data_IF_246361435988
#
_entry.id   IF_246361435988
#
_cell.length_a   1.000
_cell.length_b   1.000
_cell.length_c   1.000
_cell.angle_alpha   90.00
_cell.angle_beta   90.00
_cell.angle_gamma   90.00
#
_symmetry.space_group_name_H-M   'P 1'
#
loop_
_entity.id
_entity.type
_entity.pdbx_description
1 polymer ?
#
# COMPACT_ATOMS: atom_id res chain seq x y z
N UNK A 1 -29.21 -19.94 -23.18
CA UNK A 1 -28.93 -18.32 -22.83
C UNK A 1 -28.71 -17.36 -23.84
N UNK A 2 -29.28 -16.41 -24.44
CA UNK A 2 -28.68 -15.41 -25.61
C UNK A 2 -28.17 -13.95 -25.07
N UNK A 3 -28.06 -13.41 -26.23
CA UNK A 3 -27.64 -11.55 -25.36
C UNK A 3 -28.92 -11.31 -24.73
N UNK A 4 -28.26 -11.01 -23.23
CA UNK A 4 -28.88 -10.73 -22.09
C UNK A 4 -28.22 -9.77 -21.22
N UNK A 5 -29.35 -8.33 -20.43
CA UNK A 5 -28.75 -7.37 -20.00
C UNK A 5 -28.79 -8.56 -18.22
N UNK A 6 -27.58 -7.89 -17.44
CA UNK A 6 -27.80 -8.57 -15.90
C UNK A 6 -27.52 -7.85 -15.26
N UNK A 7 -27.81 -7.82 -14.29
CA UNK A 7 -27.55 -7.07 -12.91
C UNK A 7 -26.45 -7.84 -12.31
N UNK A 8 -25.36 -7.33 -12.12
CA UNK A 8 -24.41 -8.36 -10.95
C UNK A 8 -24.35 -7.17 -9.61
N UNK A 9 -23.54 -7.50 -8.31
CA UNK A 9 -23.73 -7.84 -7.22
C UNK A 9 -22.76 -8.48 -7.10
N UNK A 10 -21.46 -7.91 -6.56
CA UNK A 10 -20.26 -8.28 -6.43
C UNK A 10 -19.77 -7.77 -4.98
N UNK A 11 -19.41 -8.47 -4.00
CA UNK A 11 -19.41 -8.28 -2.81
C UNK A 11 -17.56 -9.39 -2.21
N UNK A 12 -16.77 -7.89 -1.42
CA UNK A 12 -15.58 -8.99 -0.86
C UNK A 12 -15.81 -8.98 0.64
N UNK A 13 -15.82 -10.21 0.81
CA UNK A 13 -16.13 -10.69 2.15
C UNK A 13 -14.45 -11.28 3.19
N UNK A 14 -14.86 -10.65 4.31
CA UNK A 14 -13.76 -11.07 5.38
C UNK A 14 -13.44 -12.40 5.91
N UNK A 15 -14.40 -12.97 5.97
CA UNK A 15 -14.72 -14.44 5.81
C UNK A 15 -15.93 -15.14 5.01
N UNK A 16 -15.76 -16.59 4.84
CA UNK A 16 -16.29 -17.57 3.62
C UNK A 16 -18.19 -17.28 4.65
N UNK A 17 -18.37 -16.80 5.42
CA UNK A 17 -19.79 -17.06 6.07
C UNK A 17 -19.93 -15.39 6.68
N UNK A 18 -19.44 -14.16 6.44
CA UNK A 18 -19.33 -13.24 6.29
C UNK A 18 -20.67 -12.42 5.87
N UNK A 19 -21.48 -12.27 6.84
CA UNK A 19 -22.85 -11.38 6.37
C UNK A 19 -22.54 -9.85 5.58
N UNK A 20 -21.44 -8.93 6.48
CA UNK A 20 -21.12 -7.91 6.36
C UNK A 20 -19.95 -7.54 4.88
N UNK A 21 -20.30 -7.26 3.84
CA UNK A 21 -18.87 -6.99 3.27
C UNK A 21 -17.91 -5.82 3.42
N UNK A 22 -17.06 -6.19 3.32
CA UNK A 22 -15.61 -5.12 3.17
C UNK A 22 -15.78 -3.73 1.87
N UNK A 23 -16.41 -4.63 1.06
CA UNK A 23 -16.77 -3.87 -0.40
C UNK A 23 -17.70 -4.44 -1.14
N UNK A 24 -19.08 -3.91 -1.29
CA UNK A 24 -20.05 -4.38 -2.63
C UNK A 24 -20.44 -2.99 -3.62
N UNK A 25 -20.21 -3.97 -4.29
CA UNK A 25 -20.59 -3.15 -5.96
C UNK A 25 -21.88 -3.46 -6.70
N UNK A 26 -22.03 -2.20 -7.72
CA UNK A 26 -23.25 -3.31 -8.67
C UNK A 26 -23.18 -2.55 -9.97
N UNK A 27 -23.21 -3.72 -11.01
CA UNK A 27 -22.64 -3.42 -11.94
C UNK A 27 -24.19 -4.00 -13.12
N UNK A 28 -23.45 -3.19 -14.46
CA UNK A 28 -25.20 -3.87 -15.56
C UNK A 28 -23.78 -3.96 -16.52
N UNK A 29 -24.51 -5.62 -16.61
CA UNK A 29 -23.64 -6.20 -17.83
C UNK A 29 -24.50 -6.66 -19.14
N UNK A 30 -24.33 -6.92 -20.15
CA UNK A 30 -24.59 -7.49 -20.98
C UNK A 30 -24.02 -8.60 -21.72
N UNK A 31 -24.46 -10.07 -21.74
CA UNK A 31 -24.34 -11.52 -22.40
C UNK A 31 -23.73 -11.53 -23.65
N UNK A 32 -22.79 -11.84 -24.49
CA UNK A 32 -22.76 -12.21 -25.38
C UNK A 32 -23.65 -13.28 -26.00
N UNK A 33 -23.85 -13.56 -27.41
CA UNK A 33 -25.11 -14.62 -28.10
C UNK A 33 -24.98 -15.97 -27.42
N UNK A 34 -23.45 -16.55 -26.41
CA UNK A 34 -23.55 -17.75 -26.00
C UNK A 34 -23.74 -17.30 -24.66
N UNK A 35 -24.03 -16.13 -23.91
CA UNK A 35 -24.20 -16.10 -22.28
C UNK A 35 -23.15 -15.84 -21.91
N UNK A 36 -21.54 -15.65 -22.30
CA UNK A 36 -20.56 -14.97 -22.31
C UNK A 36 -20.41 -13.66 -21.60
N UNK A 37 -19.73 -12.96 -20.37
CA UNK A 37 -19.34 -11.68 -20.47
C UNK A 37 -18.47 -11.59 -19.53
N UNK A 38 -17.65 -10.55 -19.64
CA UNK A 38 -16.51 -10.24 -18.93
C UNK A 38 -16.94 -8.93 -17.99
N UNK A 39 -16.10 -8.85 -17.03
CA UNK A 39 -16.35 -7.48 -15.85
C UNK A 39 -15.23 -7.39 -15.31
N UNK A 40 -14.92 -5.93 -15.16
CA UNK A 40 -13.71 -6.08 -14.20
C UNK A 40 -14.34 -5.19 -12.56
N UNK A 41 -13.67 -6.42 -11.75
CA UNK A 41 -13.97 -5.89 -10.16
C UNK A 41 -13.93 -4.33 -9.69
N UNK A 42 -14.13 -3.56 -9.02
CA UNK A 42 -13.51 -2.63 -9.01
C UNK A 42 -14.23 -1.17 -9.56
N UNK A 43 -14.93 -1.05 -10.71
CA UNK A 43 -15.24 -0.22 -11.53
C UNK A 43 -17.08 0.43 -11.76
N UNK A 44 -17.51 -0.66 -10.80
CA UNK A 44 -19.03 -0.26 -10.50
C UNK A 44 -18.82 0.59 -9.83
N UNK A 45 -20.90 0.60 -9.31
CA UNK A 45 -21.38 1.85 -8.38
C UNK A 45 -20.80 1.04 -7.49
N UNK A 46 -20.33 1.48 -6.55
CA UNK A 46 -19.49 1.02 -4.58
C UNK A 46 -21.34 1.20 -4.15
N UNK A 47 -21.89 -0.10 -3.42
CA UNK A 47 -22.97 0.27 -2.50
C UNK A 47 -22.50 0.57 -1.44
N UNK A 48 -21.27 -0.49 -0.42
CA UNK A 48 -20.74 -0.70 0.68
C UNK A 48 -19.63 0.17 0.25
N UNK A 49 -18.84 0.30 1.03
CA UNK A 49 -17.28 0.66 1.07
C UNK A 49 -16.12 1.11 0.20
N UNK A 50 -15.44 1.15 -0.30
CA UNK A 50 -14.49 1.79 -1.42
C UNK A 50 -13.61 0.60 -1.33
N UNK A 51 -13.13 0.22 -2.26
CA UNK A 51 -12.66 -1.09 -3.26
C UNK A 51 -11.06 -0.47 -2.55
N UNK A 52 -10.54 0.56 -2.11
CA UNK A 52 -9.10 0.93 -1.68
C UNK A 52 -9.02 0.88 -0.03
N UNK A 53 -10.28 0.46 0.68
CA UNK A 53 -10.45 0.65 1.42
C UNK A 53 -10.21 -0.81 2.50
N UNK A 54 -10.59 -1.85 1.67
CA UNK A 54 -10.82 -3.26 2.29
C UNK A 54 -9.16 -3.91 2.25
N UNK A 55 -9.23 -4.34 3.80
CA UNK A 55 -8.31 -4.78 4.08
C UNK A 55 -7.77 -6.05 3.51
N UNK A 56 -6.91 -6.17 2.54
CA UNK A 56 -6.20 -6.87 2.07
C UNK A 56 -4.94 -7.94 2.70
N UNK A 57 -4.70 -6.82 3.54
CA UNK A 57 -3.04 -7.69 4.11
C UNK A 57 -4.23 -8.52 5.68
N UNK A 58 -5.22 -8.69 5.59
CA UNK A 58 -5.94 -9.64 6.79
C UNK A 58 -6.37 -10.52 5.98
N UNK A 59 -6.50 -11.86 6.40
CA UNK A 59 -6.64 -12.83 6.21
C UNK A 59 -7.08 -13.75 5.22
N UNK A 60 -8.30 -14.22 4.78
CA UNK A 60 -8.86 -15.02 3.40
C UNK A 60 -9.12 -13.74 3.07
N UNK A 61 -9.86 -12.99 1.75
CA UNK A 61 -10.90 -12.75 1.23
C UNK A 61 -12.00 -13.75 0.45
N UNK A 62 -13.16 -13.20 0.29
CA UNK A 62 -14.11 -14.16 -0.52
C UNK A 62 -14.36 -13.17 -1.41
N UNK A 63 -15.07 -13.70 -2.52
CA UNK A 63 -15.61 -12.69 -3.51
C UNK A 63 -17.15 -13.86 -3.39
N UNK A 64 -18.17 -13.00 -3.52
CA UNK A 64 -19.57 -13.36 -3.21
C UNK A 64 -20.19 -12.51 -4.41
N UNK A 65 -20.56 -13.28 -5.34
CA UNK A 65 -21.70 -13.21 -6.58
C UNK A 65 -22.87 -13.05 -6.59
N UNK A 66 -23.65 -12.19 -6.57
CA UNK A 66 -25.30 -12.02 -7.02
C UNK A 66 -25.54 -11.78 -8.05
N UNK A 67 -26.32 -12.53 -8.98
CA UNK A 67 -27.35 -12.04 -10.09
C UNK A 67 -28.88 -11.42 -10.34
N UNK A 68 -28.91 -10.79 -10.68
CA UNK A 68 -30.66 -10.38 -10.63
C UNK A 68 -30.60 -10.45 -12.35
N UNK A 69 -31.21 -11.63 -12.99
CA UNK A 69 -31.40 -12.04 -14.69
C UNK A 69 -32.20 -11.36 -15.44
N UNK A 70 -33.06 -9.92 -14.68
CA UNK A 70 -33.61 -8.78 -15.33
C UNK A 70 -32.88 -7.72 -15.36
N UNK A 71 -32.14 -7.31 -14.81
CA UNK A 71 -31.26 -6.15 -14.68
C UNK A 71 -31.60 -5.36 -13.77
N UNK A 72 -32.19 -5.71 -12.84
CA UNK A 72 -32.53 -4.88 -11.92
C UNK A 72 -31.95 -5.19 -10.34
N UNK A 73 -32.30 -5.11 -9.16
CA UNK A 73 -31.67 -5.33 -7.76
C UNK A 73 -32.28 -6.39 -6.94
N UNK A 74 -33.19 -7.01 -7.63
CA UNK A 74 -33.34 -8.72 -7.21
C UNK A 74 -32.35 -9.98 -7.31
N UNK A 75 -31.30 -9.23 -6.44
CA UNK A 75 -30.22 -10.23 -7.16
C UNK A 75 -30.52 -11.59 -6.29
N UNK A 76 -29.75 -13.07 -7.07
CA UNK A 76 -30.37 -14.35 -6.34
C UNK A 76 -28.59 -14.46 -6.35
N UNK A 77 -28.30 -15.33 -5.22
CA UNK A 77 -27.03 -15.80 -4.87
C UNK A 77 -26.35 -16.77 -5.52
N UNK A 78 -25.11 -16.69 -6.31
CA UNK A 78 -24.13 -17.18 -7.30
C UNK A 78 -23.29 -17.71 -7.13
N UNK A 79 -23.05 -17.72 -5.49
CA UNK A 79 -22.34 -18.34 -5.15
C UNK A 79 -20.76 -17.30 -4.27
N UNK A 80 -19.96 -18.05 -3.55
CA UNK A 80 -18.90 -17.40 -3.02
C UNK A 80 -17.75 -18.09 -2.97
N UNK A 81 -16.74 -17.37 -3.56
CA UNK A 81 -15.58 -18.37 -3.68
C UNK A 81 -14.24 -17.61 -3.35
N UNK A 82 -12.94 -18.58 -2.54
CA UNK A 82 -12.41 -17.95 -1.66
C UNK A 82 -11.62 -17.42 -2.88
N UNK A 83 -10.69 -16.41 -2.49
CA UNK A 83 -9.11 -15.83 -3.89
C UNK A 83 -8.06 -16.06 -2.67
N UNK A 84 -7.53 -17.57 -3.58
CA UNK A 84 -5.99 -17.61 -3.09
C UNK A 84 -4.98 -16.95 -3.08
N UNK A 85 -5.05 -15.95 -3.72
CA UNK A 85 -3.93 -15.45 -3.87
C UNK A 85 -4.31 -13.53 -4.04
N UNK A 86 -4.31 -12.92 -3.30
CA UNK A 86 -3.71 -11.33 -3.47
C UNK A 86 -2.59 -10.59 -3.22
N UNK A 87 -1.66 -10.95 -4.84
CA UNK A 87 -0.16 -10.78 -4.51
C UNK A 87 0.34 -9.21 -4.35
N UNK A 88 -0.72 -8.32 -4.70
CA UNK A 88 -0.70 -6.89 -4.83
C UNK A 88 -0.35 -6.40 -3.46
N UNK A 89 -1.14 -6.85 -2.34
CA UNK A 89 -1.57 -6.40 -1.33
C UNK A 89 -0.20 -6.43 -0.03
N UNK A 90 0.02 -7.65 -0.07
CA UNK A 90 1.42 -7.24 0.44
C UNK A 90 2.93 -6.82 0.09
N UNK A 91 2.49 -6.29 -1.08
CA UNK A 91 3.69 -5.68 -1.77
C UNK A 91 3.50 -4.12 -1.51
N UNK A 92 2.24 -3.86 -2.26
CA UNK A 92 2.01 -2.64 -2.37
C UNK A 92 2.71 -1.62 -0.27
N UNK A 93 2.09 -2.24 0.59
CA UNK A 93 2.15 -1.43 1.78
C UNK A 93 4.36 -1.33 2.03
N UNK A 94 4.84 -2.67 1.72
CA UNK A 94 6.24 -2.72 1.74
C UNK A 94 7.06 -1.90 1.05
N UNK A 95 6.27 -1.33 -0.23
CA UNK A 95 6.61 -0.14 -1.10
C UNK A 95 6.28 1.01 -0.72
N UNK A 96 4.93 1.42 0.07
CA UNK A 96 5.43 2.62 0.80
C UNK A 96 6.30 3.19 1.75
N UNK A 97 7.03 1.86 2.94
CA UNK A 97 7.50 2.22 3.85
C UNK A 97 9.04 2.57 3.26
N UNK A 98 9.53 1.97 2.02
CA UNK A 98 10.71 2.07 1.43
C UNK A 98 10.71 4.03 1.00
N UNK A 99 9.62 4.42 0.85
CA UNK A 99 9.56 5.88 0.62
C UNK A 99 10.30 6.83 1.58
N UNK A 100 9.54 6.84 2.61
CA UNK A 100 10.19 7.65 3.57
C UNK A 100 11.42 7.92 4.23
N UNK A 101 12.37 6.18 3.84
CA UNK A 101 13.30 6.21 4.00
C UNK A 101 14.68 6.53 2.68
N UNK A 102 14.42 7.04 1.56
CA UNK A 102 15.22 7.36 0.75
C UNK A 102 15.10 9.53 0.55
N UNK A 103 14.86 9.85 1.51
CA UNK A 103 13.96 11.20 1.93
C UNK A 103 15.14 12.17 2.62
N UNK A 104 15.88 11.53 3.23
CA UNK A 104 16.99 12.28 4.10
C UNK A 104 17.64 12.97 4.03
N UNK A 105 17.47 13.86 3.16
CA UNK A 105 18.30 15.06 2.97
C UNK A 105 18.61 15.93 4.18
N UNK A 106 19.70 16.10 5.23
CA UNK A 106 19.60 16.30 6.42
C UNK A 106 20.13 17.91 6.52
N UNK A 107 18.82 18.85 6.21
CA UNK A 107 18.78 19.95 6.26
C UNK A 107 19.38 20.57 7.68
N UNK A 108 20.66 20.59 8.18
CA UNK A 108 21.33 20.98 8.94
C UNK A 108 22.90 20.39 9.45
N UNK A 109 23.76 21.33 9.79
CA UNK A 109 25.59 21.06 10.04
C UNK A 109 25.51 19.82 10.53
N UNK A 110 26.47 18.71 9.39
CA UNK A 110 26.77 17.64 9.71
C UNK A 110 27.87 17.75 10.94
N UNK A 111 27.31 18.03 11.97
CA UNK A 111 28.63 17.96 13.56
C UNK A 111 28.36 16.66 13.39
N UNK A 112 29.61 15.74 13.29
CA UNK A 112 30.47 14.44 12.92
C UNK A 112 30.33 14.45 14.76
N UNK A 113 29.98 14.73 15.70
CA UNK A 113 29.93 14.18 16.91
C UNK A 113 30.40 13.03 17.02
N UNK A 114 31.41 12.53 16.64
CA UNK A 114 32.38 11.48 17.39
C UNK A 114 32.53 12.29 18.64
N UNK A 115 32.09 11.33 19.58
CA UNK A 115 32.45 12.01 21.33
C UNK A 115 34.10 13.11 21.56
N UNK A 116 34.26 14.02 20.46
CA UNK A 116 35.42 14.31 21.01
C UNK A 116 34.73 16.10 20.67
N UNK A 117 35.08 16.48 21.82
CA UNK A 117 34.93 17.89 22.17
C UNK A 117 36.73 18.41 21.89
N UNK A 118 36.57 19.28 20.83
CA UNK A 118 38.08 19.56 20.30
C UNK A 118 37.86 20.78 21.10
N UNK A 119 39.06 21.70 21.31
CA UNK A 119 39.50 22.61 21.82
C UNK A 119 39.81 23.77 20.51
N UNK A 120 39.15 25.09 21.06
CA UNK A 120 38.80 25.96 20.08
C UNK A 120 40.30 26.15 19.26
N UNK A 121 40.33 26.58 18.17
CA UNK A 121 41.47 26.85 17.26
C UNK A 121 42.32 25.87 16.94
N UNK A 122 42.34 24.36 17.44
CA UNK A 122 42.62 23.06 17.05
C UNK A 122 42.18 22.63 16.07
N UNK A 123 42.29 22.00 14.60
CA UNK A 123 42.04 21.45 14.12
C UNK A 123 41.84 19.90 14.49
N UNK A 124 41.05 18.95 14.22
CA UNK A 124 40.02 18.16 14.57
C UNK A 124 41.51 16.80 13.69
N UNK A 125 42.14 16.06 14.10
CA UNK A 125 42.52 14.39 13.67
C UNK A 125 41.98 13.28 14.11
N UNK A 126 41.91 11.86 13.40
CA UNK A 126 41.86 10.79 14.17
C UNK A 126 43.48 10.37 14.36
N UNK A 127 43.14 9.81 15.63
CA UNK A 127 44.51 8.79 16.64
C UNK A 127 43.93 7.95 16.01
N UNK A 128 42.87 7.35 16.21
CA UNK A 128 42.59 5.64 16.02
C UNK A 128 41.72 5.84 14.89
N UNK A 129 41.03 4.49 14.63
CA UNK A 129 40.14 4.53 13.54
C UNK A 129 38.84 4.46 13.70
N UNK A 130 38.40 4.71 15.23
CA UNK A 130 37.11 5.98 15.71
C UNK A 130 37.55 6.50 16.77
N UNK A 131 38.90 7.36 16.77
CA UNK A 131 38.96 8.04 17.97
C UNK A 131 39.61 9.04 17.11
N UNK A 132 39.18 10.59 17.68
CA UNK A 132 39.16 12.16 17.48
C UNK A 132 39.91 12.99 18.57
N UNK A 133 41.29 13.82 18.27
CA UNK A 133 41.41 14.55 19.45
C UNK A 133 42.14 15.80 18.09
N UNK A 134 42.60 16.85 19.41
CA UNK A 134 42.97 18.10 18.37
C UNK A 134 44.55 17.26 17.70
N UNK A 135 44.54 17.88 17.05
CA UNK A 135 45.81 18.16 15.87
C UNK A 135 47.15 19.39 16.38
N UNK A 136 48.07 18.81 16.00
CA UNK A 136 49.13 19.85 16.45
C UNK A 136 49.06 21.39 16.05
N UNK A 137 48.41 21.19 14.73
CA UNK A 137 47.81 22.74 14.43
C UNK A 137 46.70 23.45 14.58
N UNK A 138 47.34 24.60 15.31
CA UNK A 138 46.50 25.50 16.21
C UNK A 138 46.27 26.82 14.64
N UNK A 139 44.77 27.26 14.32
CA UNK A 139 44.93 28.22 13.63
C UNK A 139 43.59 29.62 14.54
N UNK A 140 44.14 30.39 14.52
CA UNK A 140 43.50 31.54 15.54
C UNK A 140 43.06 32.69 14.37
N UNK A 141 42.92 32.32 12.90
CA UNK A 141 42.53 33.46 12.14
C UNK A 141 43.44 34.12 11.41
N UNK A 142 44.46 34.52 12.31
CA UNK A 142 45.57 35.43 11.44
C UNK A 142 46.79 34.75 11.44
N UNK A 143 47.35 33.39 12.16
CA UNK A 143 48.36 32.78 11.60
C UNK A 143 47.86 31.18 12.28
N UNK A 144 48.60 30.38 11.61
CA UNK A 144 48.28 28.89 11.98
C UNK A 144 50.21 28.68 12.10
N UNK A 145 49.63 27.73 13.19
CA UNK A 145 50.79 27.19 13.80
C UNK A 145 51.13 25.79 14.25
#
# INVERSE_FOLDING_TARGET
MGKQTLGIKLSVLPTSDATTPEYEEVQTITTNEFGLYTLQIGNGQAVTGTMAEVKWETGNKYIRVSIDPKGGSNYVDAGTTQLLSVPYAIYADKAGMAKETAGGTRAGTVSTSAAGTGTVNYLTKFTAANTIYNSQVFDNGSNVE
#
